data_IF_284965614079
#
_entry.id   IF_284965614079
#
_cell.length_a   1.000
_cell.length_b   1.000
_cell.length_c   1.000
_cell.angle_alpha   90.00
_cell.angle_beta   90.00
_cell.angle_gamma   90.00
#
_symmetry.space_group_name_H-M   'P 1'
#
loop_
_entity.id
_entity.type
_entity.pdbx_description
1 polymer ?
#
# COMPACT_ATOMS: atom_id res chain seq x y z
N UNK A 1 -17.70 7.44 -6.17
CA UNK A 1 -17.70 6.64 -7.13
C UNK A 1 -19.74 6.43 -7.79
N UNK A 2 -19.65 6.40 -8.73
CA UNK A 2 -21.50 5.91 -9.43
C UNK A 2 -21.50 4.55 -10.38
N UNK A 3 -22.90 3.99 -9.59
CA UNK A 3 -23.05 2.53 -9.98
C UNK A 3 -24.29 2.41 -10.53
N UNK A 4 -24.55 1.54 -11.54
CA UNK A 4 -26.08 0.72 -11.86
C UNK A 4 -26.18 -0.63 -10.96
N UNK A 5 -27.55 -0.73 -11.16
CA UNK A 5 -27.55 -1.90 -10.71
C UNK A 5 -28.84 -2.29 -11.29
N UNK A 6 -28.89 -3.88 -11.31
CA UNK A 6 -30.02 -4.64 -11.59
C UNK A 6 -30.17 -5.82 -10.53
N UNK A 7 -31.49 -5.76 -10.85
CA UNK A 7 -31.78 -7.41 -9.59
C UNK A 7 -33.54 -7.95 -10.78
N UNK A 8 -32.82 -9.28 -9.98
CA UNK A 8 -34.21 -10.15 -10.44
C UNK A 8 -33.93 -11.03 -9.13
N UNK A 9 -35.52 -11.06 -8.68
CA UNK A 9 -36.07 -11.60 -7.78
C UNK A 9 -37.32 -12.79 -8.00
N UNK A 10 -36.90 -13.73 -6.96
CA UNK A 10 -38.55 -14.62 -7.18
C UNK A 10 -38.39 -15.93 -5.72
N UNK A 11 -39.78 -15.36 -5.46
CA UNK A 11 -39.85 -15.54 -4.55
C UNK A 11 -41.30 -16.41 -4.23
N UNK A 12 -41.48 -17.67 -3.11
CA UNK A 12 -42.65 -17.96 -2.96
C UNK A 12 -43.54 -17.74 -1.62
N UNK A 13 -44.36 -18.77 -1.05
CA UNK A 13 -44.54 -18.25 0.77
C UNK A 13 -43.30 -18.68 1.67
N UNK A 14 -42.39 -19.80 1.46
CA UNK A 14 -41.27 -20.13 2.42
C UNK A 14 -40.21 -19.90 1.79
N UNK A 15 -39.99 -19.44 0.46
CA UNK A 15 -38.77 -19.08 -0.13
C UNK A 15 -38.58 -18.04 -0.63
N UNK A 16 -37.35 -17.94 -0.87
CA UNK A 16 -36.70 -16.52 -1.85
C UNK A 16 -35.70 -16.81 -2.45
N UNK A 17 -35.14 -16.11 -3.74
CA UNK A 17 -33.80 -16.33 -4.10
C UNK A 17 -33.89 -14.78 -5.37
N UNK A 18 -32.94 -14.50 -4.57
CA UNK A 18 -32.22 -12.95 -5.02
C UNK A 18 -30.79 -13.38 -6.23
N UNK A 19 -30.93 -12.74 -7.08
CA UNK A 19 -30.01 -12.25 -8.12
C UNK A 19 -29.42 -10.20 -8.56
N UNK A 20 -28.21 -10.25 -7.92
CA UNK A 20 -28.16 -8.69 -8.13
C UNK A 20 -27.01 -8.38 -8.70
N UNK A 21 -26.67 -7.26 -10.08
CA UNK A 21 -25.74 -7.25 -10.81
C UNK A 21 -25.69 -5.74 -10.13
N UNK A 22 -24.46 -4.99 -10.06
CA UNK A 22 -22.99 -3.99 -9.87
C UNK A 22 -22.55 -3.76 -11.10
N UNK A 23 -22.32 -2.71 -11.45
CA UNK A 23 -21.62 -2.20 -12.15
C UNK A 23 -20.87 -0.42 -12.17
N UNK A 24 -19.80 -0.44 -11.87
CA UNK A 24 -20.09 0.89 -11.79
C UNK A 24 -19.39 1.60 -13.25
N UNK A 25 -19.48 3.27 -12.95
CA UNK A 25 -19.57 3.85 -14.38
C UNK A 25 -19.21 4.89 -14.17
N UNK A 26 -18.45 5.09 -15.13
CA UNK A 26 -17.35 6.31 -14.86
C UNK A 26 -15.89 6.12 -14.40
N UNK A 27 -15.72 7.32 -13.46
CA UNK A 27 -14.23 7.16 -13.56
C UNK A 27 -14.32 5.86 -11.59
N UNK A 28 -13.73 4.90 -12.20
CA UNK A 28 -14.49 3.65 -11.03
C UNK A 28 -12.64 3.31 -10.14
N UNK A 29 -11.73 3.85 -10.24
CA UNK A 29 -10.24 4.17 -9.72
C UNK A 29 -9.90 5.49 -9.63
N UNK A 30 -9.68 6.04 -8.19
CA UNK A 30 -9.50 7.19 -7.64
C UNK A 30 -8.39 7.29 -6.78
N UNK A 31 -7.43 7.96 -7.33
CA UNK A 31 -5.92 7.97 -6.50
C UNK A 31 -6.39 9.29 -5.23
N UNK A 32 -6.48 8.63 -3.84
CA UNK A 32 -6.66 9.30 -3.42
C UNK A 32 -5.48 10.13 -2.14
N UNK A 33 -4.54 8.88 -2.05
CA UNK A 33 -3.37 10.14 -1.72
C UNK A 33 -1.85 9.58 -2.29
N UNK A 34 -0.84 10.28 -2.41
CA UNK A 34 0.47 9.95 -2.89
C UNK A 34 1.43 10.31 -1.43
N UNK A 35 2.64 9.62 -1.88
CA UNK A 35 3.83 10.45 -1.00
C UNK A 35 3.49 11.41 -2.32
N UNK A 36 4.17 12.66 -2.04
CA UNK A 36 3.98 14.01 -2.96
C UNK A 36 5.56 13.71 -3.97
N UNK A 37 5.59 14.81 -4.79
CA UNK A 37 7.00 14.46 -5.63
C UNK A 37 8.08 14.46 -4.34
N UNK A 38 7.86 14.84 -3.18
CA UNK A 38 9.12 14.85 -2.38
C UNK A 38 9.26 13.46 -1.84
N UNK A 39 8.76 12.77 -2.14
CA UNK A 39 8.72 11.28 -1.19
C UNK A 39 9.68 10.40 -2.13
N UNK A 40 10.83 10.46 -2.07
CA UNK A 40 11.61 9.07 -2.10
C UNK A 40 12.64 9.70 -1.11
N UNK A 41 12.34 9.58 0.83
CA UNK A 41 13.36 9.19 1.25
C UNK A 41 13.99 8.58 0.94
N UNK A 42 15.82 9.45 0.35
CA UNK A 42 16.93 8.61 0.22
C UNK A 42 17.08 7.67 1.24
N UNK A 43 17.42 6.54 0.84
CA UNK A 43 17.90 5.04 1.83
C UNK A 43 18.85 4.52 1.53
N UNK A 44 18.89 3.54 2.55
CA UNK A 44 20.14 2.43 1.53
C UNK A 44 21.57 2.91 0.77
N UNK A 45 22.05 3.99 1.48
CA UNK A 45 22.68 4.51 0.72
C UNK A 45 24.18 3.70 0.75
N UNK A 46 24.87 3.41 -0.34
CA UNK A 46 25.82 2.93 -0.39
C UNK A 46 26.93 3.24 -1.52
N UNK A 47 28.32 3.49 -1.67
CA UNK A 47 29.42 3.12 -2.58
C UNK A 47 29.26 2.59 -3.89
N UNK A 48 28.83 2.76 -4.83
CA UNK A 48 29.05 1.73 -6.40
C UNK A 48 30.46 2.46 -7.43
N UNK A 49 31.57 2.23 -7.37
CA UNK A 49 31.94 2.07 -8.19
C UNK A 49 32.58 3.76 -7.41
N UNK A 50 32.66 4.94 -8.19
CA UNK A 50 33.47 5.91 -7.95
C UNK A 50 32.03 6.99 -7.36
N UNK A 51 30.73 6.19 -6.60
CA UNK A 51 29.29 7.26 -7.46
C UNK A 51 28.90 6.76 -5.62
N UNK A 52 28.17 7.64 -5.11
CA UNK A 52 27.49 7.46 -3.56
C UNK A 52 26.04 7.13 -4.69
N UNK A 53 25.40 5.98 -3.69
CA UNK A 53 24.31 5.65 -4.25
C UNK A 53 23.01 5.32 -3.41
N UNK A 54 21.74 5.51 -3.77
CA UNK A 54 20.56 5.67 -2.78
C UNK A 54 19.48 4.50 -3.72
N UNK A 55 18.46 4.49 -3.00
CA UNK A 55 17.41 3.89 -3.32
C UNK A 55 16.01 4.78 -2.82
N UNK A 56 15.24 5.10 -3.41
CA UNK A 56 13.76 5.85 -2.79
C UNK A 56 12.51 4.89 -3.63
N UNK A 57 11.91 4.62 -2.26
CA UNK A 57 10.62 4.40 -2.24
C UNK A 57 9.58 5.62 -2.02
N UNK A 58 8.78 5.44 -3.27
CA UNK A 58 7.11 6.22 -3.11
C UNK A 58 6.01 5.03 -2.76
N UNK A 59 4.74 5.77 -2.55
CA UNK A 59 3.95 5.36 -2.80
C UNK A 59 2.56 6.33 -3.30
N UNK A 60 1.24 5.23 -3.91
CA UNK A 60 0.37 5.79 -4.08
C UNK A 60 -0.63 5.39 -3.69
N UNK A 61 -2.02 5.60 -3.11
CA UNK A 61 -2.96 4.84 -2.66
C UNK A 61 -4.21 5.22 -3.55
N UNK A 62 -4.68 3.87 -4.01
CA UNK A 62 -5.91 4.35 -4.39
C UNK A 62 -7.18 3.78 -4.12
N UNK A 63 -8.59 4.31 -3.86
CA UNK A 63 -9.92 3.58 -3.88
C UNK A 63 -10.10 3.29 -5.78
N UNK A 64 -10.53 1.49 -5.18
CA UNK A 64 -11.36 0.89 -6.35
C UNK A 64 -13.10 1.01 -6.49
N UNK A 65 -13.84 1.58 -7.07
CA UNK A 65 -15.45 0.54 -6.57
C UNK A 65 -15.42 -0.74 -7.02
N UNK A 66 -15.47 -1.31 -6.61
CA UNK A 66 -15.96 -3.11 -7.38
C UNK A 66 -17.25 -3.45 -7.65
N UNK A 67 -17.42 -4.06 -9.26
CA UNK A 67 -18.67 -4.46 -9.94
C UNK A 67 -18.69 -5.75 -9.10
N UNK A 68 -19.82 -6.52 -9.25
CA UNK A 68 -19.87 -7.88 -9.28
C UNK A 68 -21.52 -8.44 -9.33
N UNK A 69 -21.78 -9.17 -9.14
CA UNK A 69 -22.86 -9.92 -8.70
C UNK A 69 -23.27 -10.91 -7.67
N UNK A 70 -24.02 -10.62 -7.19
CA UNK A 70 -24.80 -11.81 -5.85
C UNK A 70 -26.05 -12.45 -6.15
N UNK A 71 -25.86 -13.77 -5.81
CA UNK A 71 -26.84 -15.06 -5.75
C UNK A 71 -27.02 -15.45 -3.91
N UNK A 72 -28.58 -15.58 -3.64
CA UNK A 72 -28.64 -15.35 -2.82
C UNK A 72 -30.17 -16.29 -2.66
N UNK A 73 -29.81 -17.26 -1.94
CA UNK A 73 -31.42 -18.51 -1.80
C UNK A 73 -31.62 -18.05 -0.12
N UNK A 74 -33.07 -18.01 0.11
CA UNK A 74 -33.45 -18.14 1.49
C UNK A 74 -34.88 -18.98 1.52
N UNK A 75 -34.94 -19.34 2.87
CA UNK A 75 -35.91 -20.17 3.57
C UNK A 75 -36.45 -20.03 4.56
N UNK A 76 -37.71 -19.89 4.44
CA UNK A 76 -38.39 -19.51 6.08
C UNK A 76 -38.20 -20.80 7.27
N UNK A 77 -37.08 -20.48 7.96
CA UNK A 77 -36.72 -21.83 9.12
C UNK A 77 -38.14 -22.29 9.98
N UNK A 78 -38.50 -21.19 10.64
CA UNK A 78 -39.66 -21.28 11.75
C UNK A 78 -40.19 -20.05 12.00
N UNK A 79 -41.26 -20.69 12.00
CA UNK A 79 -42.69 -19.07 12.41
C UNK A 79 -43.15 -19.56 13.10
N UNK A 80 -43.31 -18.36 14.44
CA UNK A 80 -43.24 -18.49 15.83
C UNK A 80 -44.99 -18.01 15.99
N UNK A 81 -45.63 -19.78 16.64
CA UNK A 81 -46.89 -19.35 16.80
C UNK A 81 -47.50 -17.53 18.04
N UNK A 82 -48.44 -17.48 17.84
CA UNK A 82 -48.89 -16.40 18.56
C UNK A 82 -48.60 -15.02 17.87
N UNK A 83 -47.75 -15.02 16.44
CA UNK A 83 -47.53 -14.07 15.86
C UNK A 83 -46.76 -12.89 16.06
N UNK A 84 -45.62 -13.96 16.42
CA UNK A 84 -43.69 -13.55 17.12
C UNK A 84 -43.09 -13.33 15.99
N UNK A 85 -43.66 -13.50 14.98
CA UNK A 85 -43.01 -12.84 13.70
C UNK A 85 -42.18 -14.97 13.31
N UNK A 86 -41.51 -14.35 12.32
CA UNK A 86 -40.69 -15.59 11.53
C UNK A 86 -39.31 -15.69 11.46
N UNK A 87 -38.70 -16.52 11.44
CA UNK A 87 -37.09 -16.57 11.36
C UNK A 87 -36.67 -17.42 9.75
N UNK A 88 -36.10 -16.65 9.47
CA UNK A 88 -35.28 -17.05 7.75
C UNK A 88 -33.88 -17.38 7.92
N UNK A 89 -33.37 -17.83 7.19
CA UNK A 89 -32.05 -18.27 6.78
C UNK A 89 -31.90 -17.99 5.25
N UNK A 90 -30.32 -17.50 4.90
CA UNK A 90 -30.22 -17.32 3.80
C UNK A 90 -28.78 -17.88 3.63
N UNK A 91 -28.30 -18.24 2.27
CA UNK A 91 -26.82 -18.56 1.90
C UNK A 91 -27.03 -17.98 0.45
N UNK A 92 -25.90 -17.30 0.45
CA UNK A 92 -25.29 -16.96 -1.36
C UNK A 92 -23.83 -16.67 -1.70
N UNK A 93 -23.94 -17.16 -2.80
CA UNK A 93 -22.46 -16.52 -3.07
C UNK A 93 -22.24 -15.14 -4.31
N UNK A 94 -21.47 -14.50 -3.89
CA UNK A 94 -20.59 -13.22 -4.77
C UNK A 94 -19.62 -13.01 -5.35
N UNK A 95 -19.76 -12.41 -6.22
CA UNK A 95 -18.30 -12.13 -7.40
C UNK A 95 -17.64 -10.75 -7.27
N UNK A 96 -16.60 -10.17 -6.64
CA UNK A 96 -16.29 -8.93 -7.22
C UNK A 96 -14.78 -8.91 -8.03
N UNK A 97 -15.02 -7.98 -8.96
CA UNK A 97 -14.00 -7.50 -9.80
C UNK A 97 -14.06 -5.80 -10.07
N UNK A 98 -12.72 -5.16 -9.91
CA UNK A 98 -12.67 -4.03 -9.96
C UNK A 98 -10.99 -3.66 -10.93
N UNK A 99 -10.86 -2.27 -10.57
CA UNK A 99 -9.89 -1.69 -11.46
C UNK A 99 -8.63 -1.37 -10.78
N UNK A 100 -7.30 -2.64 -11.17
CA UNK A 100 -6.32 -2.49 -10.21
C UNK A 100 -6.81 -3.38 -8.82
N UNK A 101 -7.73 -4.01 -8.79
CA UNK A 101 -7.88 -5.37 -7.75
C UNK A 101 -7.63 -6.26 -8.28
N UNK A 102 -7.65 -7.29 -7.27
CA UNK A 102 -7.90 -8.84 -7.59
C UNK A 102 -9.72 -9.23 -7.53
N UNK A 103 -9.64 -10.10 -8.71
CA UNK A 103 -10.76 -10.69 -8.53
C UNK A 103 -11.16 -11.61 -6.90
N UNK A 104 -12.61 -11.68 -7.00
CA UNK A 104 -12.60 -12.68 -5.56
C UNK A 104 -14.11 -12.77 -5.84
N UNK A 105 -14.35 -14.43 -5.30
CA UNK A 105 -15.30 -14.97 -5.09
C UNK A 105 -15.94 -15.23 -3.49
N UNK A 106 -16.76 -14.59 -2.93
CA UNK A 106 -17.23 -14.86 -1.91
C UNK A 106 -18.61 -16.05 -1.62
N UNK A 107 -18.49 -16.08 -0.69
CA UNK A 107 -19.62 -16.96 0.52
C UNK A 107 -20.29 -15.76 1.39
N UNK A 108 -21.57 -15.94 1.53
CA UNK A 108 -22.40 -15.49 2.92
C UNK A 108 -23.40 -16.65 3.13
N UNK A 109 -23.77 -16.31 4.45
CA UNK A 109 -24.68 -17.02 5.19
C UNK A 109 -25.08 -15.47 6.08
N UNK A 110 -26.43 -15.30 6.57
CA UNK A 110 -27.39 -14.87 7.31
C UNK A 110 -28.93 -15.53 8.15
N UNK A 111 -29.10 -14.82 9.26
CA UNK A 111 -30.14 -15.24 9.72
C UNK A 111 -30.62 -13.71 9.95
N UNK A 112 -32.22 -13.58 9.78
CA UNK A 112 -33.33 -12.73 9.91
C UNK A 112 -34.29 -13.40 10.50
N UNK A 113 -34.39 -12.27 11.86
CA UNK A 113 -35.63 -12.64 12.96
C UNK A 113 -36.67 -11.96 12.54
N UNK A 114 -37.85 -11.61 11.48
CA UNK A 114 -38.85 -10.88 11.33
C UNK A 114 -39.85 -10.96 12.58
N UNK A 115 -39.80 -10.09 13.35
CA UNK A 115 -40.52 -10.32 14.71
C UNK A 115 -42.48 -9.44 14.00
N UNK A 116 -42.14 -8.46 13.49
CA UNK A 116 -43.48 -8.20 12.65
C UNK A 116 -43.15 -7.51 11.05
N UNK A 117 -43.70 -7.96 9.88
CA UNK A 117 -43.32 -7.23 8.84
C UNK A 117 -42.57 -6.03 9.21
N UNK A 118 -42.86 -4.91 9.72
CA UNK A 118 -42.20 -3.68 9.96
C UNK A 118 -41.24 -4.08 10.80
N UNK A 119 -40.81 -4.77 11.32
CA UNK A 119 -39.25 -4.97 12.20
C UNK A 119 -38.45 -6.01 12.14
N UNK A 120 -37.31 -5.86 11.34
CA UNK A 120 -36.72 -7.38 11.09
C UNK A 120 -34.62 -7.36 11.81
N UNK A 121 -34.20 -7.98 12.37
CA UNK A 121 -33.22 -8.22 13.15
C UNK A 121 -32.22 -9.25 12.33
N UNK A 122 -31.48 -9.15 11.59
CA UNK A 122 -30.42 -9.77 11.02
C UNK A 122 -28.72 -10.28 11.60
N UNK A 123 -28.33 -11.35 11.37
CA UNK A 123 -27.13 -10.99 12.07
C UNK A 123 -26.52 -12.51 10.53
N UNK A 124 -25.14 -11.78 10.06
CA UNK A 124 -25.00 -12.35 9.11
C UNK A 124 -23.34 -12.71 8.86
N UNK A 125 -22.79 -13.55 8.43
CA UNK A 125 -21.61 -13.81 8.34
C UNK A 125 -21.02 -14.08 6.67
N UNK A 126 -19.80 -13.14 6.72
CA UNK A 126 -19.33 -13.80 5.04
C UNK A 126 -17.94 -13.83 4.88
N UNK A 127 -17.39 -14.23 3.63
CA UNK A 127 -16.01 -13.98 3.89
C UNK A 127 -15.85 -14.49 2.31
N UNK A 128 -15.04 -13.70 1.97
CA UNK A 128 -13.95 -13.50 0.62
C UNK A 128 -12.51 -13.71 0.49
N UNK A 129 -11.77 -13.54 -0.37
CA UNK A 129 -10.42 -13.28 0.00
C UNK A 129 -9.60 -11.64 -0.40
N UNK A 130 -10.63 -11.01 -1.08
CA UNK A 130 -10.47 -9.18 -0.46
C UNK A 130 -10.43 -8.55 0.58
N UNK A 131 -11.88 -9.10 1.28
CA UNK A 131 -12.21 -8.35 2.38
C UNK A 131 -12.04 -9.61 3.82
N UNK A 132 -11.70 -10.77 3.63
CA UNK A 132 -11.63 -11.73 4.76
C UNK A 132 -13.01 -12.04 5.37
N UNK A 133 -13.07 -12.45 6.23
CA UNK A 133 -13.91 -12.68 7.36
C UNK A 133 -15.04 -12.01 7.81
N UNK A 134 -15.98 -11.30 7.84
CA UNK A 134 -16.69 -10.30 8.36
C UNK A 134 -17.94 -10.54 8.86
N UNK A 135 -18.43 -10.39 10.19
CA UNK A 135 -20.01 -10.63 10.89
C UNK A 135 -20.83 -8.98 11.02
N UNK A 136 -22.19 -9.09 10.52
CA UNK A 136 -22.62 -8.14 10.53
C UNK A 136 -23.89 -8.66 10.72
N UNK A 137 -24.55 -7.44 11.85
CA UNK A 137 -26.21 -7.52 12.57
C UNK A 137 -25.89 -6.05 11.68
N UNK A 138 -27.76 -6.58 11.97
CA UNK A 138 -28.59 -5.40 11.49
C UNK A 138 -30.22 -5.39 12.00
N UNK A 139 -30.21 -4.06 11.46
CA UNK A 139 -32.05 -3.71 12.37
C UNK A 139 -32.87 -2.68 10.99
N UNK A 140 -34.04 -3.57 11.22
CA UNK A 140 -34.41 -2.50 9.56
C UNK A 140 -36.23 -2.65 10.48
N UNK A 141 -36.34 -1.18 9.95
CA UNK A 141 -37.47 -0.85 10.52
C UNK A 141 -38.65 0.08 9.55
N UNK A 142 -39.29 -0.87 9.45
CA UNK A 142 -40.59 -0.07 7.89
C UNK A 142 -41.79 0.29 8.36
N UNK A 143 -41.96 1.77 7.73
CA UNK A 143 -42.83 2.54 8.16
C UNK A 143 -43.96 2.69 7.00
N UNK A 144 -45.16 2.64 7.92
CA UNK A 144 -46.36 2.77 6.69
C UNK A 144 -46.88 1.72 5.65
N UNK A 145 -46.45 0.57 5.89
CA UNK A 145 -46.38 -0.79 5.43
C UNK A 145 -47.28 -1.79 6.36
N UNK A 146 -47.61 -3.04 5.39
CA UNK A 146 -48.79 -3.87 6.60
C UNK A 146 -47.61 -4.31 7.67
N UNK A 147 -48.57 -4.36 9.29
CA UNK A 147 -47.39 -5.21 9.96
C UNK A 147 -47.84 -6.51 9.86
N UNK A 148 -47.97 -6.84 9.24
CA UNK A 148 -48.18 -8.84 9.33
C UNK A 148 -48.74 -8.92 7.50
N UNK A 149 -48.10 -10.14 7.03
CA UNK A 149 -48.16 -10.55 5.89
C UNK A 149 -49.70 -11.40 6.23
N UNK A 150 -50.95 -11.32 5.68
CA UNK A 150 -52.00 -12.07 5.15
C UNK A 150 -52.00 -13.61 5.68
N UNK A 151 -52.43 -14.40 6.19
CA UNK A 151 -52.69 -15.96 6.78
C UNK A 151 -52.72 -16.63 5.42
N UNK A 152 -52.14 -17.22 4.61
CA UNK A 152 -52.02 -18.33 3.60
C UNK A 152 -53.29 -18.90 3.70
N UNK A 153 -53.99 -19.12 4.81
CA UNK A 153 -55.36 -20.29 4.99
C UNK A 153 -56.39 -18.91 4.93
N UNK A 154 -56.52 -17.88 5.18
CA UNK A 154 -57.44 -17.13 5.24
C UNK A 154 -57.52 -16.36 3.77
N UNK A 155 -56.18 -15.87 2.82
CA UNK A 155 -56.43 -15.44 1.67
C UNK A 155 -55.89 -15.87 0.40
N UNK A 156 -55.46 -17.44 0.64
CA UNK A 156 -54.55 -18.35 -0.45
C UNK A 156 -53.74 -17.58 -0.35
N UNK A 157 -52.70 -18.94 -0.83
CA UNK A 157 -51.32 -18.97 -1.80
C UNK A 157 -50.83 -17.56 -2.22
N UNK A 158 -51.58 -17.29 -3.70
CA UNK A 158 -51.53 -16.70 -4.32
C UNK A 158 -51.76 -15.69 -3.88
N UNK A 159 -52.65 -14.81 -2.81
CA UNK A 159 -52.77 -13.52 -2.85
C UNK A 159 -51.48 -12.54 -1.52
N UNK A 160 -50.66 -14.36 -0.38
CA UNK A 160 -50.15 -14.15 -0.06
C UNK A 160 -49.11 -14.08 -0.61
N UNK A 161 -48.68 -14.91 -1.51
CA UNK A 161 -47.18 -14.62 -2.44
C UNK A 161 -47.28 -12.82 -2.55
N UNK A 162 -48.51 -12.09 -3.33
CA UNK A 162 -48.34 -11.31 -3.93
C UNK A 162 -48.36 -9.69 -2.84
N UNK A 163 -49.10 -10.38 -1.52
CA UNK A 163 -48.42 -9.44 -0.31
C UNK A 163 -47.04 -8.79 -0.36
N UNK A 164 -46.37 -9.97 -0.44
CA UNK A 164 -44.63 -9.95 -0.68
C UNK A 164 -44.25 -9.40 -1.50
N UNK A 165 -44.69 -9.21 -2.64
CA UNK A 165 -44.13 -8.29 -3.77
C UNK A 165 -44.09 -7.02 -3.58
N UNK A 166 -44.61 -6.16 -1.75
CA UNK A 166 -44.72 -5.15 -1.47
C UNK A 166 -43.02 -5.00 -0.40
N UNK A 167 -42.88 -6.06 -0.07
CA UNK A 167 -41.60 -6.17 0.41
C UNK A 167 -40.33 -5.27 0.13
N UNK A 168 -39.35 -4.90 0.97
CA UNK A 168 -38.28 -4.04 -0.01
C UNK A 168 -37.34 -5.03 -0.42
N UNK A 169 -36.79 -4.34 -1.82
CA UNK A 169 -35.68 -5.17 -2.50
C UNK A 169 -34.82 -5.59 -1.42
N UNK A 170 -34.46 -6.90 -1.86
CA UNK A 170 -33.00 -7.35 -1.14
C UNK A 170 -31.66 -7.24 -2.11
N UNK A 171 -31.04 -5.98 -1.49
CA UNK A 171 -29.76 -5.98 -2.46
C UNK A 171 -28.62 -5.27 -1.59
N UNK A 172 -27.53 -5.65 -1.59
CA UNK A 172 -26.58 -4.56 -1.55
C UNK A 172 -26.95 -2.54 -1.63
N UNK A 173 -26.98 -1.66 -0.86
CA UNK A 173 -27.33 -0.23 -1.65
C UNK A 173 -25.67 0.06 -1.27
N UNK A 174 -24.92 -0.28 -1.26
CA UNK A 174 -23.30 0.68 -0.87
C UNK A 174 -23.17 -0.33 -2.06
N UNK A 175 -22.00 0.77 -2.51
CA UNK A 175 -20.55 0.63 -3.63
C UNK A 175 -19.95 0.28 -2.95
N UNK A 176 -18.97 -0.70 -2.71
CA UNK A 176 -18.25 -1.96 -2.38
C UNK A 176 -16.88 -0.90 -2.88
N UNK A 177 -15.99 -0.45 -2.18
CA UNK A 177 -15.05 -0.19 -1.96
C UNK A 177 -13.61 -0.90 -1.88
N UNK A 178 -12.61 -0.87 -2.63
CA UNK A 178 -11.36 -1.59 -1.89
C UNK A 178 -10.13 -0.26 -1.70
N UNK A 179 -9.54 -0.02 -0.87
CA UNK A 179 -8.28 0.67 -0.64
C UNK A 179 -6.94 -0.02 -1.57
N UNK A 180 -6.55 0.36 -2.07
CA UNK A 180 -5.09 -0.71 -2.78
C UNK A 180 -3.83 0.35 -2.87
N UNK A 181 -2.77 -0.05 -1.98
CA UNK A 181 -1.14 0.81 -2.52
C UNK A 181 -0.65 0.24 -3.31
N UNK A 182 -0.03 0.59 -3.47
CA UNK A 182 1.15 0.67 -5.09
C UNK A 182 2.33 1.29 -4.53
N UNK A 183 3.34 0.60 -4.29
CA UNK A 183 4.72 0.90 -3.63
C UNK A 183 5.41 0.68 -5.24
N UNK A 184 6.60 1.94 -5.14
CA UNK A 184 7.60 2.14 -6.40
C UNK A 184 8.84 2.03 -5.66
N UNK A 185 9.52 1.41 -6.00
CA UNK A 185 11.05 1.41 -5.72
C UNK A 185 12.07 1.66 -6.49
N UNK A 186 12.98 3.14 -6.54
CA UNK A 186 13.93 3.24 -7.84
C UNK A 186 15.55 3.12 -6.75
N UNK A 187 15.97 1.81 -7.53
CA UNK A 187 17.07 1.58 -6.83
C UNK A 187 18.43 2.20 -7.59
N UNK A 188 19.19 2.49 -6.59
CA UNK A 188 20.52 2.99 -7.31
C UNK A 188 20.50 4.19 -7.84
N UNK A 189 19.70 5.25 -7.52
CA UNK A 189 20.14 6.80 -7.98
C UNK A 189 21.43 7.26 -7.31
N UNK A 190 21.77 7.54 -8.56
CA UNK A 190 22.89 8.35 -7.91
C UNK A 190 23.14 9.88 -7.40
N UNK A 191 23.58 10.09 -5.98
CA UNK A 191 23.90 11.60 -5.40
C UNK A 191 24.00 12.61 -5.67
N UNK A 192 23.82 13.41 -6.13
CA UNK A 192 24.00 15.18 -6.77
C UNK A 192 24.94 16.12 -5.60
N UNK A 193 25.67 17.29 -6.29
CA UNK A 193 25.61 17.95 -5.20
C UNK A 193 25.07 19.00 -5.19
N UNK A 194 23.70 19.56 -4.21
CA UNK A 194 23.24 21.11 -4.41
C UNK A 194 23.56 21.69 -5.11
N UNK A 195 25.11 22.23 -4.85
CA UNK A 195 25.56 23.48 -5.51
C UNK A 195 25.92 23.65 -6.74
N UNK A 196 25.87 22.35 -7.81
CA UNK A 196 26.93 22.11 -8.78
C UNK A 196 25.37 21.46 -9.85
N UNK A 197 24.78 20.50 -9.06
CA UNK A 197 23.63 19.70 -9.63
C UNK A 197 24.24 18.56 -10.30
N UNK A 198 25.90 18.20 -10.00
CA UNK A 198 26.38 17.11 -10.87
C UNK A 198 26.56 16.13 -9.65
N UNK A 199 26.74 15.10 -10.55
CA UNK A 199 26.76 14.06 -9.49
C UNK A 199 28.11 13.36 -8.62
N UNK A 200 27.87 13.24 -7.44
CA UNK A 200 29.44 13.03 -6.49
C UNK A 200 30.47 12.12 -6.95
N UNK A 201 31.43 12.39 -7.38
CA UNK A 201 32.58 11.51 -7.49
C UNK A 201 33.40 11.20 -6.10
N UNK A 202 33.27 9.86 -5.93
CA UNK A 202 34.45 9.61 -4.65
C UNK A 202 35.27 9.12 -4.99
N UNK A 203 36.80 9.27 -4.93
CA UNK A 203 37.97 8.79 -5.25
C UNK A 203 38.54 8.18 -3.76
N UNK A 204 37.69 6.98 -3.86
CA UNK A 204 38.36 5.94 -2.40
C UNK A 204 40.15 5.49 -2.15
N UNK A 205 40.42 6.10 -1.07
CA UNK A 205 42.16 5.81 -0.66
C UNK A 205 42.00 4.86 0.78
N UNK A 206 42.53 3.74 0.67
CA UNK A 206 42.61 2.47 2.33
C UNK A 206 44.34 2.48 1.66
N UNK A 207 45.08 2.71 3.08
CA UNK A 207 46.14 3.02 3.03
C UNK A 207 46.28 1.22 3.31
N UNK A 208 47.69 1.08 2.73
CA UNK A 208 48.32 -0.33 2.50
C UNK A 208 47.49 -0.96 1.62
N UNK A 209 46.82 -0.66 0.68
CA UNK A 209 46.60 -1.34 -0.65
C UNK A 209 47.22 -1.13 -1.65
N UNK A 210 47.41 -1.50 -2.65
CA UNK A 210 48.43 -2.17 -3.58
C UNK A 210 47.83 -1.31 -4.64
N UNK A 211 48.01 -0.36 -5.57
CA UNK A 211 46.92 0.17 -6.37
C UNK A 211 45.77 0.30 -6.70
N UNK A 212 45.11 0.05 -7.27
CA UNK A 212 43.43 0.66 -7.40
C UNK A 212 43.24 1.26 -8.66
N UNK A 213 41.71 1.87 -8.54
CA UNK A 213 41.46 2.49 -9.79
C UNK A 213 40.70 3.58 -9.27
N UNK A 214 40.42 3.75 -7.13
CA UNK A 214 39.57 4.78 -7.26
C UNK A 214 38.74 4.36 -7.08
N UNK A 215 38.05 3.55 -7.27
CA UNK A 215 36.63 3.13 -7.11
C UNK A 215 36.49 2.29 -5.45
N UNK A 216 35.58 2.32 -4.86
CA UNK A 216 35.22 1.51 -3.76
C UNK A 216 35.46 -0.11 -3.81
N UNK A 217 35.32 -0.52 -4.71
CA UNK A 217 35.91 -2.07 -4.85
C UNK A 217 37.49 -1.85 -5.47
N UNK A 218 37.86 -0.77 -5.47
CA UNK A 218 39.18 -1.19 -5.98
C UNK A 218 40.41 0.02 -5.88
N UNK A 219 40.35 0.38 -4.51
CA UNK A 219 40.41 1.42 -3.56
C UNK A 219 42.43 1.77 -4.02
N UNK A 220 42.66 3.15 -3.48
CA UNK A 220 44.22 3.32 -3.73
C UNK A 220 44.58 3.52 -2.67
N UNK A 221 45.87 2.48 -2.91
CA UNK A 221 47.11 2.44 -1.80
C UNK A 221 47.26 3.87 -0.83
N UNK A 222 47.00 4.91 -2.10
CA UNK A 222 47.86 6.45 -1.26
C UNK A 222 47.28 7.38 -1.62
N UNK A 223 47.32 8.51 -1.04
CA UNK A 223 46.42 9.40 -1.10
C UNK A 223 47.25 10.75 -2.49
N UNK A 224 48.38 10.52 -2.67
CA UNK A 224 48.92 11.17 -4.13
C UNK A 224 48.18 10.64 -5.32
N UNK A 225 47.90 9.94 -5.89
CA UNK A 225 47.61 9.37 -6.60
C UNK A 225 45.81 10.17 -6.99
N UNK A 226 45.65 10.08 -5.26
CA UNK A 226 44.44 10.31 -5.50
C UNK A 226 44.12 12.03 -5.92
N UNK A 227 44.98 12.79 -5.28
CA UNK A 227 45.16 13.85 -5.30
C UNK A 227 45.54 14.52 -7.29
N UNK A 228 46.18 13.67 -7.92
CA UNK A 228 46.70 14.19 -8.92
C UNK A 228 45.12 13.33 -9.99
N UNK A 229 44.30 13.07 -9.96
CA UNK A 229 43.47 12.50 -10.44
C UNK A 229 41.91 13.49 -10.38
N UNK A 230 41.74 13.05 -8.44
CA UNK A 230 40.55 14.39 -8.57
C UNK A 230 40.67 15.93 -9.03
N UNK A 231 39.23 15.80 -9.80
CA UNK A 231 38.62 17.07 -10.38
C UNK A 231 37.88 18.11 -9.08
N UNK A 232 38.31 19.64 -9.11
CA UNK A 232 37.26 20.25 -8.22
C UNK A 232 35.86 20.12 -8.43
N UNK A 233 35.40 20.48 -6.90
CA UNK A 233 33.96 19.59 -6.81
C UNK A 233 33.71 18.27 -6.17
N UNK A 234 34.88 17.34 -6.35
CA UNK A 234 34.72 15.87 -6.11
C UNK A 234 35.61 15.83 -4.55
N UNK A 235 35.08 14.55 -4.04
CA UNK A 235 35.30 13.85 -2.90
C UNK A 235 36.66 12.83 -2.84
N UNK A 236 37.76 13.28 -2.08
CA UNK A 236 38.45 11.94 -1.67
C UNK A 236 38.38 11.17 -0.32
N UNK A 237 37.54 9.98 -0.70
CA UNK A 237 36.95 9.56 0.49
C UNK A 237 38.23 8.50 1.28
N UNK A 238 39.09 8.62 2.46
CA UNK A 238 39.70 7.79 2.82
C UNK A 238 39.21 6.78 3.68
N UNK A 239 39.15 5.25 3.66
CA UNK A 239 38.73 4.59 4.14
C UNK A 239 39.97 3.58 5.36
N UNK A 240 39.05 3.22 6.61
CA UNK A 240 40.29 1.89 7.43
C UNK A 240 40.95 1.05 6.47
N UNK A 241 42.57 1.17 6.66
CA UNK A 241 43.41 0.52 6.05
C UNK A 241 44.41 0.17 7.13
N UNK A 242 46.02 -0.46 6.83
CA UNK A 242 46.63 -0.61 7.50
C UNK A 242 47.48 0.95 7.62
N UNK A 243 46.94 1.98 8.35
CA UNK A 243 47.28 3.65 8.02
C UNK A 243 48.70 2.91 9.71
N UNK A 244 48.40 2.41 10.11
CA UNK A 244 50.11 1.90 11.30
C UNK A 244 51.49 1.81 10.67
N UNK A 245 51.54 0.63 9.66
CA UNK A 245 52.36 0.55 9.13
C UNK A 245 52.36 1.02 7.82
N UNK A 246 51.83 1.97 7.40
CA UNK A 246 51.64 2.90 6.30
C UNK A 246 50.91 3.88 6.38
N UNK A 247 51.11 4.98 7.36
CA UNK A 247 50.81 6.35 7.54
C UNK A 247 50.44 7.05 6.14
N UNK A 248 49.58 7.90 5.99
CA UNK A 248 49.14 8.61 4.48
C UNK A 248 50.66 9.83 4.75
N UNK A 249 51.27 9.90 4.12
CA UNK A 249 52.12 11.22 4.18
C UNK A 249 51.71 12.86 3.70
N UNK A 250 52.39 13.38 4.27
CA UNK A 250 51.95 15.12 4.42
C UNK A 250 51.25 15.47 2.64
N UNK A 251 50.43 16.10 2.78
CA UNK A 251 49.51 16.30 1.53
C UNK A 251 48.63 17.87 1.98
N UNK A 252 48.81 18.06 0.27
CA UNK A 252 47.45 19.44 -0.06
C UNK A 252 46.26 19.18 -0.42
N UNK A 253 45.54 19.97 0.02
CA UNK A 253 44.17 19.82 -0.84
C UNK A 253 44.18 20.49 -1.82
N UNK A 254 43.66 20.84 -3.13
CA UNK A 254 43.44 21.62 -3.92
C UNK A 254 42.57 22.13 -3.92
N UNK A 255 42.23 23.39 -4.51
CA UNK A 255 41.11 24.42 -3.98
C UNK A 255 39.86 23.45 -4.78
N UNK A 256 38.79 23.38 -4.13
CA UNK A 256 37.45 22.86 -4.05
C UNK A 256 37.59 21.00 -4.16
N UNK A 257 38.61 20.58 -4.05
CA UNK A 257 38.47 19.14 -3.39
C UNK A 257 38.55 18.86 -2.16
N UNK A 258 37.43 18.40 -1.97
CA UNK A 258 37.01 17.63 -0.07
C UNK A 258 38.17 15.91 -0.11
N UNK A 259 38.46 16.41 1.41
CA UNK A 259 39.02 15.10 1.75
C UNK A 259 38.46 14.95 2.64
N UNK A 260 37.64 13.37 3.20
CA UNK A 260 36.97 13.39 4.18
C UNK A 260 37.09 11.72 4.69
N UNK A 261 37.46 11.63 5.63
CA UNK A 261 37.69 10.15 6.37
C UNK A 261 36.26 9.38 7.00
N UNK A 262 36.42 8.32 6.53
CA UNK A 262 35.12 6.99 7.95
C UNK A 262 35.67 7.13 8.96
N UNK A 263 36.84 8.09 9.70
CA UNK A 263 37.51 8.15 10.96
C UNK A 263 36.22 8.64 11.95
N UNK A 264 35.55 9.60 11.55
CA UNK A 264 34.31 10.29 11.70
C UNK A 264 33.40 10.45 11.15
N UNK A 265 31.74 11.04 11.49
CA UNK A 265 30.95 11.00 11.09
C UNK A 265 31.15 12.21 10.16
N UNK A 266 30.52 11.96 9.08
CA UNK A 266 30.58 12.41 7.84
C UNK A 266 29.56 12.43 6.66
N UNK A 267 28.52 14.24 7.32
CA UNK A 267 27.65 14.20 6.50
C UNK A 267 28.05 15.00 5.41
N UNK A 268 26.70 14.52 4.33
CA UNK A 268 26.95 15.15 3.05
C UNK A 268 25.28 16.07 2.85
N UNK A 269 25.13 16.80 2.30
CA UNK A 269 24.35 17.15 1.80
C UNK A 269 23.83 16.89 0.27
N UNK A 270 22.84 16.28 0.10
CA UNK A 270 22.51 15.84 -1.44
C UNK A 270 21.51 16.34 -1.76
N UNK A 271 21.61 16.30 -3.17
CA UNK A 271 20.52 16.51 -4.21
C UNK A 271 19.77 15.21 -4.88
N UNK A 272 18.06 14.98 -5.05
CA UNK A 272 17.95 14.16 -5.87
C UNK A 272 16.76 14.71 -6.38
N UNK A 273 15.87 13.91 -7.26
CA UNK A 273 15.15 14.20 -8.12
C UNK A 273 13.93 14.99 -7.10
N UNK A 274 13.28 14.69 -6.04
CA UNK A 274 12.75 14.76 -5.26
C UNK A 274 12.69 15.90 -4.26
N UNK A 275 14.50 16.47 -4.05
CA UNK A 275 14.64 17.77 -2.89
C UNK A 275 15.94 17.32 -2.58
N UNK A 276 15.97 17.66 -1.55
CA UNK A 276 17.47 18.04 -0.82
C UNK A 276 17.42 17.14 0.42
N UNK A 277 18.90 16.56 1.13
CA UNK A 277 18.75 15.85 2.11
C UNK A 277 20.04 16.02 2.56
N UNK A 278 20.17 15.51 4.13
CA UNK A 278 21.70 15.87 4.55
C UNK A 278 22.15 13.76 4.84
N UNK A 279 22.64 13.42 4.10
CA UNK A 279 22.89 11.94 4.49
C UNK A 279 24.24 11.43 4.76
N UNK A 280 24.44 10.33 6.17
CA UNK A 280 25.78 10.10 6.39
C UNK A 280 26.04 9.17 5.34
N UNK A 281 27.42 9.46 5.34
CA UNK A 281 28.38 8.56 4.66
C UNK A 281 28.38 7.51 4.87
N UNK A 282 28.42 6.12 4.02
CA UNK A 282 28.69 4.87 4.68
C UNK A 282 29.74 4.67 4.93
N UNK A 283 30.29 3.30 5.69
CA UNK A 283 31.35 3.07 6.38
C UNK A 283 31.91 3.59 7.60
N UNK A 284 30.93 4.17 7.93
CA UNK A 284 31.48 5.50 9.32
C UNK A 284 31.79 4.02 10.69
N UNK A 285 33.05 4.04 11.07
CA UNK A 285 32.66 3.37 12.48
C UNK A 285 33.68 2.11 12.57
N UNK A 286 34.01 1.58 11.36
CA UNK A 286 34.70 0.49 11.19
C UNK A 286 36.56 0.76 11.74
N UNK A 287 36.93 0.58 12.36
CA UNK A 287 37.88 0.41 12.94
C UNK A 287 39.12 2.01 12.22
N UNK A 288 38.54 3.52 12.23
CA UNK A 288 38.76 4.31 11.64
C UNK A 288 39.85 5.17 11.88
N UNK A 289 41.08 5.27 11.07
CA UNK A 289 42.39 6.36 11.38
C UNK A 289 42.15 7.56 10.96
N UNK A 290 42.33 8.77 11.78
CA UNK A 290 42.53 9.97 11.71
C UNK A 290 43.74 10.47 10.74
N UNK A 291 43.40 10.98 9.93
CA UNK A 291 44.45 11.41 8.83
C UNK A 291 44.62 12.95 9.89
N UNK A 292 46.03 13.27 9.98
CA UNK A 292 46.75 13.89 10.85
C UNK A 292 47.02 15.74 10.07
N UNK A 293 46.39 16.55 10.42
CA UNK A 293 46.48 17.46 9.83
C UNK A 293 47.80 18.36 10.60
N UNK A 294 48.87 18.58 9.62
CA UNK A 294 49.93 19.41 10.15
C UNK A 294 50.10 20.60 9.39
N UNK A 295 49.30 21.69 10.17
CA UNK A 295 49.32 23.35 10.12
C UNK A 295 50.33 23.14 9.40
N UNK A 296 51.20 23.84 8.50
CA UNK A 296 52.29 25.02 8.34
C UNK A 296 52.15 26.60 9.10
#
# INVERSE_FOLDING_TARGET
FTQFSAGLEAFGDVWDVHLNAYLPIGDDRNRIASSGDTSGTPGNFRFQGNRLVFDTGSFSQFEAALGGVDLEAGLRLSEFAGGWGSLWGYSGLYYYSGNGSDDSLGVRARLDYRLQENLRFGLGIQHDDLFGTNVFFSVNATVGGPTRLPDADAVGQEARVWARAAESLTRNPAIVVENQTERSLQVGQVALDPATGDAYLFVHVTPGTVGGSGAVESPLGAIAPALATVSPGNVIYVRPGDSAANPLSAFTIPGGVQVLSSGVEQLLPIQFASGLATVMLPDFGDRAVLPRIETA
#
